data_IF_845918075635
#
_entry.id   IF_845918075635
#
_cell.length_a   1.000
_cell.length_b   1.000
_cell.length_c   1.000
_cell.angle_alpha   90.00
_cell.angle_beta   90.00
_cell.angle_gamma   90.00
#
_symmetry.space_group_name_H-M   'P 1'
#
loop_
_entity.id
_entity.type
_entity.pdbx_description
1 polymer ?
#
# COMPACT_ATOMS: atom_id res chain seq x y z
N UNK A 1 -11.09 -53.41 56.81
CA UNK A 1 -11.45 -52.71 55.74
C UNK A 1 -10.48 -51.89 54.70
N UNK A 2 -9.49 -52.07 54.37
CA UNK A 2 -8.87 -50.76 53.49
C UNK A 2 -9.85 -50.30 52.26
N UNK A 3 -9.88 -49.01 52.74
CA UNK A 3 -10.46 -48.20 51.64
C UNK A 3 -9.92 -48.58 50.69
N UNK A 4 -10.08 -48.87 49.06
CA UNK A 4 -9.82 -48.91 47.88
C UNK A 4 -9.30 -47.41 47.24
N UNK A 5 -7.52 -47.49 47.24
CA UNK A 5 -6.86 -46.64 46.98
C UNK A 5 -6.87 -45.88 45.58
N UNK A 6 -7.35 -47.03 44.80
CA UNK A 6 -7.42 -47.18 43.48
C UNK A 6 -8.65 -46.38 42.89
N UNK A 7 -10.04 -46.09 43.12
CA UNK A 7 -11.30 -45.84 43.16
C UNK A 7 -11.05 -44.35 43.35
N UNK A 8 -10.53 -43.68 44.66
CA UNK A 8 -9.93 -42.23 44.48
C UNK A 8 -9.57 -41.62 43.51
N UNK A 9 -8.17 -41.91 42.55
CA UNK A 9 -7.47 -42.13 41.92
C UNK A 9 -8.42 -41.65 40.73
N UNK A 10 -9.29 -42.62 40.08
CA UNK A 10 -9.59 -42.62 39.25
C UNK A 10 -10.85 -41.77 39.19
N UNK A 11 -11.48 -41.13 39.99
CA UNK A 11 -13.02 -40.34 40.14
C UNK A 11 -11.77 -39.20 40.02
N UNK A 12 -11.06 -38.44 40.66
CA UNK A 12 -9.95 -37.40 40.41
C UNK A 12 -9.73 -37.59 38.78
N UNK A 13 -9.03 -38.41 37.82
CA UNK A 13 -8.56 -38.40 36.64
C UNK A 13 -10.03 -37.69 35.80
N UNK A 14 -11.05 -38.34 36.04
CA UNK A 14 -12.25 -38.01 35.40
C UNK A 14 -12.90 -36.49 35.32
N UNK A 15 -12.77 -36.15 36.60
CA UNK A 15 -12.75 -34.96 36.98
C UNK A 15 -11.69 -33.72 36.43
N UNK A 16 -10.82 -34.56 35.89
CA UNK A 16 -9.65 -33.47 35.68
C UNK A 16 -10.22 -33.74 33.81
N UNK A 17 -10.15 -34.82 33.48
CA UNK A 17 -10.45 -35.13 31.96
C UNK A 17 -12.17 -33.86 31.37
N UNK A 18 -12.97 -34.27 32.38
CA UNK A 18 -14.09 -33.16 32.21
C UNK A 18 -13.99 -31.48 31.91
N UNK A 19 -12.90 -31.04 32.76
CA UNK A 19 -12.71 -29.97 32.80
C UNK A 19 -11.57 -29.39 31.74
N UNK A 20 -10.64 -30.55 31.14
CA UNK A 20 -9.93 -29.91 30.68
C UNK A 20 -10.57 -30.09 29.06
N UNK A 21 -11.53 -31.01 28.80
CA UNK A 21 -12.55 -31.07 27.79
C UNK A 21 -13.69 -30.09 27.66
N UNK A 22 -14.27 -29.28 28.35
CA UNK A 22 -14.73 -28.14 28.75
C UNK A 22 -13.47 -26.83 28.24
N UNK A 23 -12.46 -26.99 28.71
CA UNK A 23 -11.10 -25.48 28.17
C UNK A 23 -10.86 -25.90 26.67
N UNK A 24 -11.37 -26.95 26.52
CA UNK A 24 -10.63 -27.58 24.85
C UNK A 24 -11.94 -26.59 24.23
N UNK A 25 -13.39 -27.30 24.64
CA UNK A 25 -14.44 -26.39 23.86
C UNK A 25 -14.56 -24.99 23.99
N UNK A 26 -13.85 -24.42 25.39
CA UNK A 26 -14.01 -23.04 25.25
C UNK A 26 -12.96 -22.30 24.25
N UNK A 27 -11.60 -23.30 24.11
CA UNK A 27 -10.71 -22.66 23.25
C UNK A 27 -10.90 -22.95 21.73
N UNK A 28 -11.65 -23.87 21.15
CA UNK A 28 -12.45 -24.16 20.10
C UNK A 28 -13.13 -22.75 19.73
N UNK A 29 -14.07 -22.67 20.70
CA UNK A 29 -14.89 -21.77 20.14
C UNK A 29 -14.19 -20.14 20.15
N UNK A 30 -13.09 -20.04 21.12
CA UNK A 30 -12.35 -18.46 20.74
C UNK A 30 -11.50 -19.03 19.62
N UNK A 31 -10.90 -20.03 19.27
CA UNK A 31 -10.44 -19.55 18.05
C UNK A 31 -10.83 -19.59 16.60
N UNK A 32 -12.11 -20.15 16.75
CA UNK A 32 -13.41 -20.11 15.41
C UNK A 32 -13.71 -18.50 15.67
N UNK A 33 -14.20 -17.55 16.64
CA UNK A 33 -14.32 -16.36 16.26
C UNK A 33 -13.19 -15.84 16.24
N UNK A 34 -11.98 -15.83 16.49
CA UNK A 34 -10.79 -15.27 15.89
C UNK A 34 -11.10 -15.16 14.59
N UNK A 35 -11.19 -16.72 13.99
CA UNK A 35 -10.77 -16.83 12.41
C UNK A 35 -12.28 -16.10 11.81
N UNK A 36 -13.14 -15.77 12.39
CA UNK A 36 -14.60 -15.75 11.41
C UNK A 36 -14.10 -13.92 11.42
N UNK A 37 -13.34 -13.32 12.68
CA UNK A 37 -12.89 -11.71 12.33
C UNK A 37 -12.01 -11.39 11.85
N UNK A 38 -10.82 -12.41 11.22
CA UNK A 38 -9.72 -12.41 10.68
C UNK A 38 -10.19 -12.25 9.03
N UNK A 39 -11.46 -13.03 8.77
CA UNK A 39 -11.62 -13.23 7.67
C UNK A 39 -12.84 -11.96 7.34
N UNK A 40 -13.20 -11.13 8.21
CA UNK A 40 -14.18 -10.40 7.73
C UNK A 40 -13.25 -9.22 7.67
N UNK A 41 -12.13 -9.11 8.25
CA UNK A 41 -11.22 -7.35 8.55
C UNK A 41 -10.58 -7.50 6.83
N UNK A 42 -10.40 -8.79 6.42
CA UNK A 42 -9.52 -9.12 4.86
C UNK A 42 -10.58 -8.85 4.08
N UNK A 43 -11.89 -9.31 4.03
CA UNK A 43 -12.65 -8.75 3.52
C UNK A 43 -13.53 -7.51 3.38
N UNK A 44 -13.55 -6.62 4.19
CA UNK A 44 -13.37 -4.79 4.56
C UNK A 44 -12.41 -4.52 3.83
N UNK A 45 -10.99 -4.75 4.09
CA UNK A 45 -10.03 -4.19 3.18
C UNK A 45 -10.46 -4.27 1.84
N UNK A 46 -10.87 -5.38 1.00
CA UNK A 46 -11.16 -5.52 0.24
C UNK A 46 -11.80 -4.48 -0.60
N UNK A 47 -13.15 -4.74 0.42
CA UNK A 47 -13.91 -3.82 -0.61
C UNK A 47 -13.89 -2.20 -0.03
N UNK A 48 -13.20 -1.98 0.86
CA UNK A 48 -12.85 -0.42 0.83
C UNK A 48 -11.70 0.12 -0.24
N UNK A 49 -10.66 -1.36 -0.48
CA UNK A 49 -10.02 -0.83 -1.97
C UNK A 49 -10.57 -0.90 -3.14
N UNK A 50 -11.48 -1.31 -3.64
CA UNK A 50 -12.68 -1.23 -4.21
C UNK A 50 -13.37 0.07 -4.26
N UNK A 51 -13.72 -0.08 -3.47
CA UNK A 51 -14.58 1.30 -3.47
C UNK A 51 -13.79 2.92 -4.07
N UNK A 52 -12.44 2.62 -3.53
CA UNK A 52 -11.56 3.68 -3.51
C UNK A 52 -11.25 3.74 -5.21
N UNK A 53 -11.15 2.49 -5.61
CA UNK A 53 -10.38 2.47 -7.12
C UNK A 53 -11.49 2.79 -8.10
N UNK A 54 -12.70 2.50 -7.46
CA UNK A 54 -13.96 3.04 -8.28
C UNK A 54 -14.42 4.71 -8.13
N UNK A 55 -14.20 4.91 -6.92
CA UNK A 55 -14.06 6.54 -7.12
C UNK A 55 -13.00 7.13 -7.62
N UNK A 56 -11.82 6.97 -7.87
CA UNK A 56 -10.84 7.61 -8.60
C UNK A 56 -10.85 7.19 -9.88
N UNK A 57 -12.26 6.61 -10.13
CA UNK A 57 -11.51 5.59 -11.60
C UNK A 57 -11.46 7.31 -12.97
N UNK A 58 -11.66 8.47 -12.82
CA UNK A 58 -11.57 9.14 -13.59
C UNK A 58 -10.69 10.02 -13.28
N UNK A 59 -10.03 9.83 -12.26
CA UNK A 59 -8.73 10.81 -11.81
C UNK A 59 -7.41 10.23 -12.64
N UNK A 60 -7.40 11.31 -13.73
CA UNK A 60 -6.03 11.36 -14.17
C UNK A 60 -4.66 11.94 -13.71
N UNK A 61 -5.01 12.75 -13.07
CA UNK A 61 -3.88 13.81 -12.21
C UNK A 61 -3.79 13.48 -10.40
N UNK A 62 -2.92 13.25 -9.87
CA UNK A 62 -2.31 13.46 -8.13
C UNK A 62 -1.48 14.21 -7.84
N UNK A 63 -1.69 15.11 -7.54
CA UNK A 63 -0.67 16.21 -6.50
C UNK A 63 -0.14 15.96 -5.21
N UNK A 64 0.88 15.88 -5.13
CA UNK A 64 1.75 15.89 -3.34
C UNK A 64 2.23 16.86 -3.35
N UNK A 65 2.07 17.57 -1.94
CA UNK A 65 2.40 19.06 -1.41
C UNK A 65 3.41 18.39 -0.34
N UNK A 66 4.85 19.10 -0.45
CA UNK A 66 5.58 18.55 0.46
C UNK A 66 6.09 19.88 0.92
N UNK A 67 5.77 19.90 2.81
CA UNK A 67 5.99 21.15 2.90
C UNK A 67 7.31 20.97 3.85
N UNK A 68 7.80 22.11 4.61
CA UNK A 68 9.19 22.37 4.87
C UNK A 68 10.32 21.53 4.01
N UNK A 69 10.39 21.91 2.73
CA UNK A 69 10.94 21.31 1.77
C UNK A 69 12.68 21.89 1.95
N UNK A 70 12.85 23.04 2.71
CA UNK A 70 14.37 22.85 2.68
C UNK A 70 14.70 22.40 4.01
N UNK A 71 14.08 22.24 4.81
CA UNK A 71 14.37 21.22 6.05
C UNK A 71 14.48 19.74 5.73
N UNK A 72 13.59 19.23 4.84
CA UNK A 72 13.59 18.19 4.82
C UNK A 72 15.15 17.46 3.72
N UNK A 73 15.21 18.28 2.65
CA UNK A 73 16.47 18.80 1.84
C UNK A 73 17.74 18.85 2.85
N UNK A 74 17.49 19.41 3.67
CA UNK A 74 18.95 19.36 4.38
C UNK A 74 19.27 18.08 5.48
N UNK A 75 18.25 17.44 5.40
CA UNK A 75 18.78 16.61 6.59
C UNK A 75 18.43 15.00 5.79
N UNK A 76 17.74 15.12 4.23
CA UNK A 76 18.41 13.82 3.84
C UNK A 76 19.36 14.05 2.88
N UNK A 77 20.51 12.88 2.92
CA UNK A 77 21.60 12.75 1.51
C UNK A 77 21.03 12.41 0.25
N UNK A 78 22.07 12.91 -0.68
CA UNK A 78 21.93 11.65 -1.98
C UNK A 78 21.14 10.34 -1.78
N UNK A 79 20.58 10.37 -3.08
CA UNK A 79 19.72 8.73 -3.26
C UNK A 79 18.72 8.52 -1.73
N UNK A 80 18.48 9.73 -0.78
CA UNK A 80 17.59 9.28 -0.06
C UNK A 80 16.24 9.80 -0.84
N UNK A 81 15.18 9.40 0.04
CA UNK A 81 13.80 10.10 -0.63
C UNK A 81 12.53 9.87 0.49
N UNK A 82 11.82 10.51 0.29
CA UNK A 82 10.33 11.14 0.89
C UNK A 82 9.31 10.21 0.03
N UNK A 83 8.72 9.22 0.83
CA UNK A 83 7.68 8.62 0.05
C UNK A 83 6.14 9.56 0.66
N UNK A 84 5.60 9.62 -0.74
CA UNK A 84 4.21 9.87 -0.23
C UNK A 84 2.84 8.74 0.30
N UNK A 85 2.21 9.10 0.98
CA UNK A 85 0.93 8.27 1.19
C UNK A 85 0.52 8.10 -0.08
N UNK A 86 0.08 6.49 0.34
CA UNK A 86 -1.00 5.87 -0.88
C UNK A 86 -1.64 6.22 -1.13
N UNK A 87 -1.69 6.90 -2.98
CA UNK A 87 -3.44 6.76 -3.37
C UNK A 87 -3.74 5.92 -5.09
N UNK A 88 -4.74 5.65 -4.81
CA UNK A 88 -5.46 5.15 -5.91
C UNK A 88 -6.05 6.23 -7.49
N UNK A 89 -5.61 5.66 -8.53
CA UNK A 89 -5.61 6.73 -9.83
C UNK A 89 -6.11 5.86 -10.77
N UNK A 90 -7.03 6.26 -11.76
CA UNK A 90 -7.39 6.10 -12.95
C UNK A 90 -7.67 4.10 -12.74
N UNK A 91 -8.52 3.97 -12.15
CA UNK A 91 -8.46 2.29 -11.67
C UNK A 91 -7.54 1.31 -11.75
N UNK A 92 -6.18 1.97 -11.28
CA UNK A 92 -5.27 1.02 -11.43
C UNK A 92 -5.43 0.40 -9.74
N UNK A 93 -5.00 -1.07 -10.27
CA UNK A 93 -5.55 -1.96 -9.61
C UNK A 93 -5.44 -2.16 -8.15
N UNK A 94 -4.18 -1.72 -7.55
CA UNK A 94 -3.37 -1.37 -6.59
C UNK A 94 -3.11 0.28 -5.93
N UNK A 95 -2.62 0.18 -4.95
CA UNK A 95 -2.74 1.46 -4.58
C UNK A 95 -0.91 2.34 -4.93
N UNK A 96 -0.95 2.83 -5.40
CA UNK A 96 0.51 3.87 -6.05
C UNK A 96 0.95 4.39 -5.13
N UNK A 97 2.31 5.19 -5.22
CA UNK A 97 2.69 6.20 -4.20
C UNK A 97 4.06 6.91 -5.04
N UNK A 98 4.43 7.90 -4.62
CA UNK A 98 5.13 8.69 -5.13
C UNK A 98 6.86 8.27 -4.29
N UNK A 99 7.95 8.36 -4.80
CA UNK A 99 9.50 8.50 -4.14
C UNK A 99 10.26 9.87 -4.57
N UNK A 100 10.45 10.88 -4.07
CA UNK A 100 10.75 12.09 -4.45
C UNK A 100 11.83 12.22 -3.50
N UNK A 101 12.84 12.22 -4.71
CA UNK A 101 14.71 12.50 -4.00
C UNK A 101 14.77 13.80 -4.24
N UNK A 102 15.61 14.68 -3.14
CA UNK A 102 15.01 16.09 -3.01
C UNK A 102 16.65 16.60 -3.36
N UNK A 103 17.60 15.68 -3.13
CA UNK A 103 18.85 15.83 -3.51
C UNK A 103 19.19 14.50 -5.01
N UNK A 104 18.42 14.70 -5.40
CA UNK A 104 18.31 13.33 -6.73
C UNK A 104 19.37 12.02 -6.39
N UNK A 105 18.45 11.18 -6.86
CA UNK A 105 18.61 9.96 -6.71
C UNK A 105 20.57 9.50 -7.35
N UNK A 106 21.05 8.30 -6.73
CA UNK A 106 22.36 7.47 -7.22
C UNK A 106 22.86 8.13 -8.41
N UNK A 107 21.84 8.52 -9.32
CA UNK A 107 22.79 8.58 -10.84
C UNK A 107 22.09 10.49 -11.84
N UNK A 108 21.43 11.07 -10.59
CA UNK A 108 21.18 12.20 -11.17
C UNK A 108 23.01 13.73 -10.66
N UNK A 109 22.66 14.35 -11.46
CA UNK A 109 23.66 15.47 -11.01
C UNK A 109 23.27 15.93 -10.40
N UNK A 110 24.18 16.75 -9.36
CA UNK A 110 24.44 17.82 -8.61
C UNK A 110 23.02 18.75 -8.97
N UNK A 111 22.39 18.92 -7.53
CA UNK A 111 21.38 19.75 -7.47
C UNK A 111 20.02 19.72 -8.15
N UNK A 112 19.77 18.45 -8.94
CA UNK A 112 18.62 17.90 -9.65
C UNK A 112 18.12 16.99 -8.29
N UNK A 113 16.73 17.19 -8.90
CA UNK A 113 15.98 15.95 -7.85
C UNK A 113 15.33 15.05 -9.05
N UNK A 114 14.71 13.83 -8.48
CA UNK A 114 14.33 12.56 -9.04
C UNK A 114 12.65 12.46 -8.84
N UNK A 115 12.05 12.21 -8.87
CA UNK A 115 10.55 11.33 -8.90
C UNK A 115 10.43 10.60 -9.66
N UNK A 116 9.41 9.49 -8.68
CA UNK A 116 9.17 8.55 -9.21
C UNK A 116 7.89 8.35 -8.67
N UNK A 117 7.15 7.29 -9.59
CA UNK A 117 5.97 6.77 -9.68
C UNK A 117 6.16 5.57 -9.34
N UNK A 118 5.80 4.37 -8.38
CA UNK A 118 6.10 3.15 -7.54
C UNK A 118 4.85 2.74 -7.99
N UNK A 119 4.65 1.73 -8.83
CA UNK A 119 3.38 1.29 -9.59
C UNK A 119 3.94 -0.19 -9.13
N UNK A 120 3.02 -0.97 -8.27
CA UNK A 120 3.32 -2.10 -7.33
C UNK A 120 3.09 -3.74 -8.21
N UNK A 121 2.38 -3.51 -9.52
CA UNK A 121 1.75 -4.13 -10.59
C UNK A 121 3.27 -4.95 -11.10
N UNK A 122 3.63 -6.02 -11.72
CA UNK A 122 4.86 -6.82 -12.20
C UNK A 122 4.92 -6.48 -13.35
N UNK A 123 3.62 -6.00 -14.40
CA UNK A 123 3.48 -5.81 -15.72
C UNK A 123 2.28 -5.19 -16.12
N UNK A 124 2.54 -3.75 -15.76
CA UNK A 124 1.92 -2.39 -16.40
C UNK A 124 2.56 -1.51 -16.89
N UNK A 125 1.74 -1.31 -18.31
CA UNK A 125 2.20 -0.09 -18.82
C UNK A 125 1.22 0.87 -18.78
N UNK A 126 1.78 1.67 -18.52
CA UNK A 126 0.67 3.52 -18.57
C UNK A 126 1.60 4.66 -19.42
N UNK A 127 0.76 5.75 -19.58
CA UNK A 127 1.10 7.15 -20.24
C UNK A 127 0.65 7.68 -19.19
N UNK A 128 2.44 8.68 -18.92
CA UNK A 128 2.00 9.97 -17.98
C UNK A 128 2.74 10.83 -17.86
N UNK A 129 2.11 11.81 -17.95
CA UNK A 129 3.50 12.74 -17.31
C UNK A 129 3.68 13.04 -15.49
N UNK A 130 4.89 13.24 -15.58
CA UNK A 130 5.61 13.73 -13.99
C UNK A 130 5.59 15.22 -14.03
N UNK A 131 5.66 15.74 -12.50
CA UNK A 131 6.00 17.14 -12.07
C UNK A 131 6.63 17.22 -11.04
N UNK A 132 7.24 18.37 -11.25
CA UNK A 132 7.81 19.16 -9.97
C UNK A 132 8.21 20.56 -9.78
N UNK A 133 7.10 21.23 -9.38
CA UNK A 133 6.39 22.49 -9.04
C UNK A 133 5.72 23.16 -10.55
N UNK A 134 6.96 23.63 -11.78
CA UNK A 134 6.23 24.40 -12.56
C UNK A 134 6.35 23.42 -13.88
N UNK A 135 7.58 22.53 -13.44
CA UNK A 135 8.52 21.68 -14.38
C UNK A 135 7.68 20.49 -14.55
N UNK A 136 7.66 20.31 -16.09
CA UNK A 136 6.51 18.91 -15.83
C UNK A 136 7.67 18.22 -16.93
N UNK A 137 7.47 16.88 -17.30
CA UNK A 137 7.71 15.71 -18.32
C UNK A 137 7.35 16.00 -19.38
N UNK A 138 7.78 15.64 -20.60
CA UNK A 138 6.53 14.82 -21.78
C UNK A 138 6.06 13.97 -21.31
N UNK A 139 5.02 13.91 -22.12
CA UNK A 139 4.50 12.70 -21.92
C UNK A 139 4.79 11.13 -21.95
N UNK A 140 5.08 9.83 -21.33
CA UNK A 140 6.05 9.38 -22.16
C UNK A 140 4.93 7.86 -21.26
N UNK A 141 5.12 7.03 -22.30
CA UNK A 141 4.87 5.46 -22.47
C UNK A 141 5.88 4.65 -21.22
N UNK A 142 5.54 4.07 -20.09
CA UNK A 142 6.65 3.78 -19.76
C UNK A 142 5.72 1.95 -18.77
N UNK A 143 6.77 1.12 -18.45
CA UNK A 143 6.88 0.30 -18.26
C UNK A 143 6.51 0.09 -16.09
N UNK A 144 6.61 -0.62 -15.79
CA UNK A 144 6.54 -0.80 -13.93
C UNK A 144 8.25 -0.65 -13.96
N UNK A 145 9.05 -1.21 -14.41
CA UNK A 145 10.09 -1.01 -14.22
C UNK A 145 11.06 0.30 -14.55
N UNK A 146 9.84 1.21 -15.14
CA UNK A 146 11.40 2.57 -15.82
C UNK A 146 10.18 3.63 -15.17
N UNK A 147 9.80 3.52 -13.38
CA UNK A 147 8.40 4.25 -12.94
C UNK A 147 9.23 6.14 -12.81
N UNK A 148 10.34 5.99 -13.47
CA UNK A 148 10.26 7.88 -12.99
C UNK A 148 11.42 8.55 -13.55
N UNK A 149 11.86 9.57 -13.09
CA UNK A 149 12.96 10.49 -13.46
C UNK A 149 14.16 10.64 -12.60
N UNK A 150 15.25 10.16 -13.19
CA UNK A 150 16.13 11.00 -12.22
C UNK A 150 16.37 12.45 -12.18
N UNK A 151 16.53 12.82 -13.43
CA UNK A 151 16.54 14.54 -13.58
C UNK A 151 15.84 15.41 -13.59
N UNK A 152 14.48 15.67 -13.15
CA UNK A 152 13.01 16.10 -13.36
C UNK A 152 13.21 17.56 -13.96
N UNK A 153 14.09 18.24 -12.23
CA UNK A 153 14.19 19.68 -11.86
C UNK A 153 14.90 19.92 -11.64
N UNK A 154 15.95 21.28 -11.53
CA UNK A 154 16.51 22.23 -10.72
C UNK A 154 15.75 22.48 -9.28
N UNK A 155 15.62 21.72 -7.86
CA UNK A 155 14.81 22.22 -6.74
C UNK A 155 14.73 23.70 -6.57
N UNK A 156 15.93 24.64 -6.73
CA UNK A 156 15.31 25.87 -6.42
C UNK A 156 14.64 26.55 -6.83
N UNK A 157 14.39 26.28 -8.09
CA UNK A 157 12.91 26.99 -9.44
C UNK A 157 11.67 26.49 -9.01
N UNK A 158 11.66 25.40 -8.17
CA UNK A 158 10.46 24.78 -8.06
C UNK A 158 10.07 24.89 -6.78
N UNK A 159 10.41 25.27 -5.63
CA UNK A 159 10.08 25.90 -3.97
C UNK A 159 9.56 26.64 -4.33
N UNK A 160 8.08 26.97 -3.74
CA UNK A 160 7.23 27.89 -3.14
C UNK A 160 7.81 28.70 -2.21
N UNK A 161 8.85 29.75 -2.40
CA UNK A 161 9.56 30.45 -1.32
C UNK A 161 8.64 31.09 -0.04
N UNK A 162 7.42 31.08 -0.25
CA UNK A 162 6.39 31.84 0.82
C UNK A 162 5.67 30.89 1.30
N UNK A 163 5.69 28.82 0.83
CA UNK A 163 5.54 28.41 1.94
C UNK A 163 6.39 27.33 2.82
N UNK A 164 7.73 27.38 2.31
CA UNK A 164 8.39 26.45 1.84
C UNK A 164 8.24 25.25 1.39
N UNK A 165 7.54 24.92 0.16
CA UNK A 165 7.03 23.81 0.15
C UNK A 165 6.90 23.47 -1.62
N UNK A 166 7.06 21.94 -1.97
CA UNK A 166 7.01 22.01 -3.18
C UNK A 166 6.20 21.15 -3.90
N UNK A 167 5.17 21.01 -4.74
CA UNK A 167 4.19 19.97 -5.20
C UNK A 167 4.83 19.10 -6.15
N UNK A 168 5.02 18.11 -5.84
CA UNK A 168 5.03 17.03 -7.27
C UNK A 168 4.22 15.93 -7.43
N UNK A 169 3.97 15.47 -8.67
CA UNK A 169 2.94 14.37 -9.23
C UNK A 169 3.08 14.09 -10.55
N UNK A 170 1.47 13.71 -10.61
CA UNK A 170 1.55 12.64 -12.18
C UNK A 170 0.07 13.72 -12.69
N UNK A 171 0.41 13.43 -13.91
CA UNK A 171 -0.92 14.38 -15.37
C UNK A 171 -0.74 13.40 -16.28
N UNK A 172 -2.20 13.98 -16.95
CA UNK A 172 -2.12 12.93 -18.06
C UNK A 172 -2.11 10.96 -18.05
N UNK A 173 -2.16 10.55 -16.60
CA UNK A 173 -2.17 8.90 -16.29
C UNK A 173 -3.61 8.27 -16.91
N UNK A 174 -2.26 7.21 -17.61
CA UNK A 174 -3.62 6.33 -18.06
C UNK A 174 -3.02 5.10 -18.36
N UNK A 175 -4.05 3.99 -18.06
CA UNK A 175 -3.16 2.35 -17.99
C UNK A 175 -3.36 2.68 -19.81
N UNK A 176 -2.48 1.68 -20.20
CA UNK A 176 -2.15 1.07 -21.64
C UNK A 176 -2.80 -0.51 -21.55
N UNK A 177 -2.05 -0.82 -20.73
CA UNK A 177 -1.79 -2.48 -20.52
C UNK A 177 -1.83 -2.76 -18.87
N UNK A 178 -2.32 -4.01 -18.54
CA UNK A 178 -2.20 -4.22 -17.13
C UNK A 178 -2.65 -5.35 -16.81
N UNK A 179 -1.73 -6.63 -16.76
CA UNK A 179 -2.00 -7.98 -16.41
C UNK A 179 -2.71 -8.89 -15.33
N UNK A 180 -2.50 -7.97 -14.64
CA UNK A 180 -3.36 -7.94 -13.12
C UNK A 180 -4.85 -8.24 -13.39
N UNK A 181 -5.06 -9.72 -13.32
CA UNK A 181 -6.64 -9.84 -13.38
C UNK A 181 -6.68 -9.22 -11.53
N UNK A 182 -8.02 -8.42 -11.70
CA UNK A 182 -8.78 -8.00 -10.94
C UNK A 182 -9.01 -9.82 -10.50
N UNK A 183 -8.65 -10.35 -9.59
CA UNK A 183 -9.32 -11.51 -8.74
C UNK A 183 -10.85 -11.43 -8.58
N UNK A 184 -11.64 -11.48 -9.64
CA UNK A 184 -12.62 -11.75 -9.35
C UNK A 184 -12.98 -13.04 -8.67
N UNK A 185 -13.51 -12.81 -7.31
CA UNK A 185 -13.84 -13.73 -6.88
C UNK A 185 -14.95 -14.45 -7.26
N UNK A 186 -15.17 -15.31 -7.52
CA UNK A 186 -15.79 -16.10 -8.65
C UNK A 186 -17.02 -16.78 -7.49
N UNK A 187 -17.60 -15.99 -7.44
CA UNK A 187 -18.80 -16.08 -6.11
C UNK A 187 -19.68 -17.25 -7.41
N UNK A 188 -19.70 -18.23 -7.88
CA UNK A 188 -20.29 -19.30 -8.20
C UNK A 188 -21.54 -19.51 -7.05
N UNK A 189 -22.94 -18.38 -7.22
CA UNK A 189 -23.90 -19.20 -6.23
C UNK A 189 -24.23 -20.35 -7.25
N UNK A 190 -24.07 -21.60 -7.11
CA UNK A 190 -24.99 -22.54 -6.92
C UNK A 190 -25.99 -22.58 -5.94
N UNK A 191 -27.20 -22.05 -6.62
CA UNK A 191 -28.77 -22.17 -5.50
C UNK A 191 -29.17 -23.74 -6.26
N UNK A 192 -29.55 -24.35 -5.09
CA UNK A 192 -30.08 -25.31 -5.03
C UNK A 192 -31.29 -25.57 -4.36
#
# INVERSE_FOLDING_TARGET
MMPSFADSSLEELQKQLTAEKERLDDMEKAVKDLTLRDGCEEQLEQLESRVEIEENRDVTEVRWRINKISETRRNLKKGEYVKSPHFSIARFPKKCSFHFYPKGDDFAEEGYVSLYLHLPSKRATVKRSLFVGKRKTARKEVTTDQPGESEIAVLSGEIDTKTDSVTVGVKDFEIVECHERLEQGKTVLEIS
#
